data_IF_699220811855
#
_entry.id   IF_699220811855
#
_cell.length_a   1.000
_cell.length_b   1.000
_cell.length_c   1.000
_cell.angle_alpha   90.00
_cell.angle_beta   90.00
_cell.angle_gamma   90.00
#
_symmetry.space_group_name_H-M   'P 1'
#
loop_
_entity.id
_entity.type
_entity.pdbx_description
1 polymer ?
#
# COMPACT_ATOMS: atom_id res chain seq x y z
N UNK A 1 -14.44 -11.05 -3.26
CA UNK A 1 -14.15 -9.32 -3.13
C UNK A 1 -12.73 -9.29 -2.25
N UNK A 2 -12.50 -7.85 -2.34
CA UNK A 2 -11.67 -7.61 -1.79
C UNK A 2 -10.97 -8.19 -0.63
N UNK A 3 -11.55 -8.30 0.31
CA UNK A 3 -11.91 -8.97 2.18
C UNK A 3 -11.33 -10.57 1.48
N UNK A 4 -12.05 -11.13 0.67
CA UNK A 4 -11.67 -13.07 0.24
C UNK A 4 -10.45 -13.20 -0.38
N UNK A 5 -10.55 -12.19 -1.80
CA UNK A 5 -9.43 -12.60 -2.38
C UNK A 5 -8.00 -11.85 -1.68
N UNK A 6 -7.91 -11.18 -1.00
CA UNK A 6 -6.65 -10.34 -0.40
C UNK A 6 -6.55 -8.80 -0.56
N UNK A 7 -5.99 -8.46 -0.09
CA UNK A 7 -5.38 -6.37 -0.07
C UNK A 7 -4.20 -6.26 0.48
N UNK A 8 -4.01 -5.31 0.37
CA UNK A 8 -2.70 -4.87 0.47
C UNK A 8 -2.92 -3.11 1.79
N UNK A 9 -2.46 -3.20 3.04
CA UNK A 9 -2.33 -1.61 3.52
C UNK A 9 -1.05 -1.05 3.33
N UNK A 10 -1.00 0.18 3.05
CA UNK A 10 0.17 1.01 2.77
C UNK A 10 0.56 2.03 3.58
N UNK A 11 1.26 2.37 4.27
CA UNK A 11 1.53 3.64 4.82
C UNK A 11 3.16 4.42 4.29
N UNK A 12 2.97 5.39 3.69
CA UNK A 12 4.10 6.67 3.85
C UNK A 12 4.71 7.11 4.00
N UNK A 13 5.72 7.16 5.23
CA UNK A 13 6.36 8.08 5.94
C UNK A 13 7.69 8.65 5.22
N UNK A 14 7.99 9.99 5.23
CA UNK A 14 8.81 11.19 5.19
C UNK A 14 9.51 10.46 3.27
N UNK A 15 10.52 10.98 3.12
CA UNK A 15 10.98 11.05 1.67
C UNK A 15 11.06 9.74 1.27
N UNK A 16 11.79 8.80 2.10
CA UNK A 16 12.28 7.69 1.57
C UNK A 16 10.87 6.48 1.13
N UNK A 17 9.71 7.01 1.95
CA UNK A 17 8.28 6.17 1.99
C UNK A 17 8.05 7.11 0.48
N UNK A 18 8.16 8.08 0.28
CA UNK A 18 7.02 8.95 -0.95
C UNK A 18 5.61 9.28 -0.24
N UNK A 19 6.13 9.83 0.28
CA UNK A 19 4.83 10.92 1.30
C UNK A 19 4.89 11.87 1.10
N UNK A 20 3.55 12.18 -0.06
CA UNK A 20 3.27 13.52 -0.57
C UNK A 20 2.43 14.54 0.74
N UNK A 21 1.36 13.81 1.44
CA UNK A 21 0.60 14.67 2.31
C UNK A 21 0.55 14.12 3.38
N UNK A 22 1.20 15.48 4.80
CA UNK A 22 1.77 15.46 5.38
C UNK A 22 0.65 15.28 6.82
N UNK A 23 -0.59 14.38 6.47
CA UNK A 23 -0.91 13.59 7.61
C UNK A 23 -1.46 12.51 7.19
N UNK A 24 -1.35 11.59 8.52
CA UNK A 24 -0.35 9.80 8.65
C UNK A 24 -2.12 9.76 7.43
N UNK A 25 -2.35 8.73 6.68
CA UNK A 25 -3.24 8.15 6.06
C UNK A 25 -2.90 6.76 5.73
N UNK A 26 -3.60 5.57 5.08
CA UNK A 26 -3.03 4.35 4.70
C UNK A 26 -4.02 4.55 3.65
N UNK A 27 -3.20 3.87 2.11
CA UNK A 27 -4.22 3.28 0.98
C UNK A 27 -4.13 2.00 0.87
N UNK A 28 -5.39 1.53 0.64
CA UNK A 28 -5.98 0.00 1.21
C UNK A 28 -6.01 -0.37 -0.98
N UNK A 29 -5.17 -1.57 -0.94
CA UNK A 29 -5.35 -1.59 -2.26
C UNK A 29 -5.72 -2.99 -2.64
N UNK A 30 -6.58 -3.11 -3.24
CA UNK A 30 -7.26 -4.79 -3.75
C UNK A 30 -7.76 -4.98 -5.02
N UNK A 31 -8.16 -5.86 -5.47
CA UNK A 31 -9.16 -6.46 -6.58
C UNK A 31 -8.42 -7.17 -7.56
N UNK A 32 -7.27 -7.04 -7.66
CA UNK A 32 -6.10 -7.94 -8.37
C UNK A 32 -5.03 -8.44 -7.76
N UNK A 33 -3.97 -9.63 -8.39
CA UNK A 33 -2.85 -9.86 -7.89
C UNK A 33 -1.71 -8.40 -7.98
N UNK A 34 -1.27 -8.10 -6.60
CA UNK A 34 -0.72 -6.81 -6.97
C UNK A 34 1.15 -6.91 -6.68
N UNK A 35 1.29 -8.20 -6.76
CA UNK A 35 2.65 -8.72 -7.28
C UNK A 35 3.82 -8.48 -6.14
N UNK A 36 4.79 -8.51 -6.11
CA UNK A 36 5.61 -8.63 -5.01
C UNK A 36 6.09 -7.55 -4.10
N UNK A 37 6.49 -7.15 -2.79
CA UNK A 37 6.14 -6.08 -1.73
C UNK A 37 7.65 -5.51 -1.84
N UNK A 38 8.94 -6.18 -1.77
CA UNK A 38 10.06 -5.67 -2.20
C UNK A 38 10.83 -6.98 -2.65
N UNK A 39 11.19 -6.69 -4.13
CA UNK A 39 12.19 -7.69 -4.61
C UNK A 39 14.04 -6.92 -4.64
N UNK A 40 14.63 -7.61 -4.73
CA UNK A 40 15.97 -7.73 -4.15
C UNK A 40 16.96 -7.33 -5.27
#
# INVERSE_FOLDING_TARGET
GIAEDGYRLILNCNPHGGQEVYHIHMHLLGGRPLGPMVLS
#
